data_IF_074267781138
#
_entry.id   IF_074267781138
#
_cell.length_a   1.000
_cell.length_b   1.000
_cell.length_c   1.000
_cell.angle_alpha   90.00
_cell.angle_beta   90.00
_cell.angle_gamma   90.00
#
_symmetry.space_group_name_H-M   'P 1'
#
loop_
_entity.id
_entity.type
_entity.pdbx_description
1 polymer ?
#
# COMPACT_ATOMS: atom_id res chain seq x y z
N UNK A 1 -17.17 -7.20 17.25
CA UNK A 1 -16.78 -7.19 18.65
C UNK A 1 -16.85 -6.90 19.53
N UNK A 2 -15.96 -7.24 20.54
CA UNK A 2 -15.87 -6.86 21.83
C UNK A 2 -14.56 -5.68 22.13
N UNK A 3 -14.06 -5.07 20.57
CA UNK A 3 -12.91 -4.55 20.92
C UNK A 3 -14.16 -3.15 19.74
N UNK A 4 -15.22 -2.98 19.57
CA UNK A 4 -15.54 -1.98 18.31
C UNK A 4 -15.15 -2.25 16.73
N UNK A 5 -14.68 -3.21 16.44
CA UNK A 5 -14.43 -3.81 14.64
C UNK A 5 -15.79 -4.23 14.23
N UNK A 6 -16.40 -3.25 13.52
CA UNK A 6 -16.98 -3.63 12.23
C UNK A 6 -16.46 -4.87 11.81
N UNK A 7 -16.98 -6.40 11.45
CA UNK A 7 -16.40 -7.87 11.33
C UNK A 7 -17.05 -7.53 9.94
N UNK A 8 -16.27 -8.10 8.45
CA UNK A 8 -16.72 -8.12 7.11
C UNK A 8 -15.63 -9.03 6.59
N UNK A 9 -14.78 -9.78 7.55
CA UNK A 9 -14.19 -10.62 7.29
C UNK A 9 -14.93 -11.81 6.17
N UNK A 10 -13.75 -12.57 5.50
CA UNK A 10 -14.37 -13.90 4.41
C UNK A 10 -15.81 -13.39 3.73
N UNK A 11 -16.10 -12.11 3.82
CA UNK A 11 -17.32 -11.98 2.34
C UNK A 11 -17.21 -11.57 1.07
N UNK A 12 -17.73 -12.17 0.29
CA UNK A 12 -17.59 -11.87 -0.72
C UNK A 12 -18.06 -10.11 -1.56
N UNK A 13 -17.08 -9.14 -1.35
CA UNK A 13 -17.42 -7.46 -1.32
C UNK A 13 -17.13 -7.42 -3.14
N UNK A 14 -17.10 -8.39 -3.69
CA UNK A 14 -16.82 -7.72 -4.54
C UNK A 14 -17.61 -6.44 -5.83
N UNK A 15 -17.09 -5.74 -6.23
CA UNK A 15 -17.74 -4.14 -6.88
C UNK A 15 -18.45 -3.25 -5.86
N UNK A 16 -18.16 -3.43 -4.62
CA UNK A 16 -19.43 -2.59 -3.74
C UNK A 16 -18.46 -1.11 -3.58
N UNK A 17 -18.67 -0.14 -3.29
CA UNK A 17 -18.65 0.79 -2.92
C UNK A 17 -18.88 1.40 -1.63
N UNK A 18 -17.53 1.66 -0.94
CA UNK A 18 -17.93 2.19 1.07
C UNK A 18 -17.16 3.92 0.37
N UNK A 19 -18.30 4.71 0.72
CA UNK A 19 -18.40 6.12 0.78
C UNK A 19 -18.63 6.81 2.25
N UNK A 20 -17.61 7.29 2.74
CA UNK A 20 -18.34 8.28 3.77
C UNK A 20 -17.00 9.32 4.07
N UNK A 21 -17.24 9.70 5.11
CA UNK A 21 -16.22 10.83 5.73
C UNK A 21 -14.35 10.02 6.22
N UNK A 22 -15.06 8.96 7.18
CA UNK A 22 -14.19 8.02 7.75
C UNK A 22 -14.24 6.53 8.11
N UNK A 23 -13.63 5.95 7.04
CA UNK A 23 -13.75 4.15 7.62
C UNK A 23 -12.75 3.77 8.34
N UNK A 24 -13.25 3.21 9.58
CA UNK A 24 -12.20 2.85 10.24
C UNK A 24 -12.56 1.70 11.51
N UNK A 25 -11.78 0.71 11.98
CA UNK A 25 -12.10 -0.20 12.99
C UNK A 25 -12.82 -1.27 11.83
N UNK A 26 -12.58 -1.60 10.58
CA UNK A 26 -13.13 -2.86 9.90
C UNK A 26 -12.02 -3.55 9.74
N UNK A 27 -13.04 -5.11 9.76
CA UNK A 27 -11.95 -6.20 9.59
C UNK A 27 -12.36 -6.68 7.75
N UNK A 28 -11.80 -6.68 7.26
CA UNK A 28 -11.65 -7.22 5.94
C UNK A 28 -10.60 -8.28 5.87
N UNK A 29 -10.30 -9.23 6.56
CA UNK A 29 -9.78 -10.45 6.68
C UNK A 29 -10.26 -11.60 5.93
N UNK A 30 -9.23 -12.06 5.16
CA UNK A 30 -9.51 -12.48 3.72
C UNK A 30 -11.13 -12.66 2.80
N UNK A 31 -11.36 -11.52 3.11
CA UNK A 31 -12.55 -10.91 2.08
C UNK A 31 -12.16 -11.04 0.86
N UNK A 32 -13.35 -10.91 -0.46
CA UNK A 32 -12.85 -10.32 -1.72
C UNK A 32 -13.61 -9.54 -2.08
N UNK A 33 -12.39 -8.26 -2.41
CA UNK A 33 -12.62 -7.04 -2.57
C UNK A 33 -12.51 -6.55 -4.19
N UNK A 34 -12.25 -7.77 -5.16
CA UNK A 34 -12.04 -7.83 -6.31
C UNK A 34 -12.96 -6.36 -6.95
N UNK A 35 -12.31 -5.46 -7.64
CA UNK A 35 -13.30 -4.19 -8.03
C UNK A 35 -14.03 -3.18 -7.58
N UNK A 36 -13.72 -3.29 -5.94
CA UNK A 36 -13.90 -2.19 -4.80
C UNK A 36 -13.27 -0.84 -5.21
N UNK A 37 -14.26 0.07 -4.68
CA UNK A 37 -13.69 1.53 -4.53
C UNK A 37 -13.91 1.91 -3.24
N UNK A 38 -13.16 2.24 -2.94
CA UNK A 38 -13.30 3.02 -1.08
C UNK A 38 -12.55 4.70 -1.67
N UNK A 39 -14.14 5.70 -1.19
CA UNK A 39 -14.29 6.40 -1.30
C UNK A 39 -14.31 7.50 -0.40
N UNK A 40 -13.51 8.26 0.46
CA UNK A 40 -13.73 8.57 1.48
C UNK A 40 -12.31 9.82 1.84
N UNK A 41 -12.30 10.55 3.10
CA UNK A 41 -10.91 11.09 3.53
C UNK A 41 -9.95 10.19 4.29
N UNK A 42 -10.40 9.15 5.42
CA UNK A 42 -9.66 8.40 5.86
C UNK A 42 -10.13 7.08 6.12
N UNK A 43 -8.99 6.49 5.93
CA UNK A 43 -9.19 4.41 6.12
C UNK A 43 -8.31 4.54 7.30
N UNK A 44 -8.58 3.90 8.49
CA UNK A 44 -7.59 4.39 9.89
C UNK A 44 -8.66 2.90 10.58
N UNK A 45 -7.30 2.09 11.28
CA UNK A 45 -7.01 1.32 11.61
C UNK A 45 -7.66 -0.58 11.18
N UNK A 46 -7.70 -0.24 10.12
CA UNK A 46 -7.96 -1.78 9.01
C UNK A 46 -7.65 -2.58 9.33
N UNK A 47 -7.92 -3.75 8.69
CA UNK A 47 -7.53 -4.90 8.43
C UNK A 47 -7.46 -5.60 7.13
N UNK A 48 -6.55 -5.70 6.53
CA UNK A 48 -7.11 -6.50 5.28
C UNK A 48 -6.37 -7.60 4.79
N UNK A 49 -5.78 -7.81 6.05
CA UNK A 49 -5.04 -9.61 6.26
C UNK A 49 -5.16 -10.65 4.95
N UNK A 50 -4.63 -11.14 4.13
CA UNK A 50 -5.27 -12.07 3.31
C UNK A 50 -6.30 -11.73 2.19
N UNK A 51 -6.69 -10.30 2.17
CA UNK A 51 -7.75 -10.06 1.44
C UNK A 51 -7.27 -10.08 0.32
N UNK A 52 -8.66 -10.22 -0.90
CA UNK A 52 -8.39 -10.42 -2.50
C UNK A 52 -8.66 -9.15 -2.86
N UNK A 53 -7.38 -7.93 -3.45
CA UNK A 53 -7.60 -6.65 -3.81
C UNK A 53 -7.44 -6.33 -4.99
N UNK A 54 -7.84 -7.15 -6.10
CA UNK A 54 -7.47 -7.28 -7.35
C UNK A 54 -8.62 -6.05 -8.01
N UNK A 55 -7.57 -4.78 -8.31
CA UNK A 55 -8.57 -3.49 -9.35
C UNK A 55 -9.15 -2.79 -7.84
N UNK A 56 -8.44 -2.82 -6.96
CA UNK A 56 -9.16 -1.78 -5.71
C UNK A 56 -8.62 -0.47 -5.96
N UNK A 57 -9.71 0.44 -5.46
CA UNK A 57 -9.03 1.73 -5.84
C UNK A 57 -9.51 2.64 -4.94
N UNK A 58 -8.62 2.87 -3.73
CA UNK A 58 -8.56 3.59 -2.61
C UNK A 58 -8.02 5.13 -3.19
N UNK A 59 -9.81 5.38 -3.23
CA UNK A 59 -10.04 6.94 -3.22
C UNK A 59 -9.87 7.77 -2.01
N UNK A 60 -8.92 7.68 -0.87
CA UNK A 60 -8.84 8.43 -0.31
C UNK A 60 -7.93 9.03 -0.44
N UNK A 61 -7.38 10.26 1.12
CA UNK A 61 -6.69 11.20 1.31
C UNK A 61 -5.53 11.02 2.36
N UNK A 62 -6.34 9.39 3.00
CA UNK A 62 -5.12 9.05 3.77
C UNK A 62 -5.39 7.55 4.36
N UNK A 63 -4.67 6.65 4.33
CA UNK A 63 -4.42 5.47 5.17
C UNK A 63 -3.67 5.60 6.53
N UNK A 64 -4.10 5.22 7.28
CA UNK A 64 -3.66 5.16 8.62
C UNK A 64 -3.97 4.02 9.76
N UNK A 65 -2.52 3.13 10.17
CA UNK A 65 -2.75 2.32 10.84
C UNK A 65 -3.52 1.10 9.92
N UNK A 66 -2.88 0.91 8.97
CA UNK A 66 -3.83 -0.08 8.13
C UNK A 66 -2.88 -1.25 7.45
N UNK A 67 -3.14 -2.61 7.98
CA UNK A 67 -2.58 -3.78 7.52
C UNK A 67 -3.01 -4.54 6.40
N UNK A 68 -2.24 -5.20 5.67
CA UNK A 68 -2.29 -5.36 4.28
C UNK A 68 -1.42 -6.57 4.08
N UNK A 69 -1.07 -7.67 5.47
CA UNK A 69 0.02 -8.69 5.52
C UNK A 69 -1.18 -9.80 4.71
N UNK A 70 -0.13 -10.46 3.76
CA UNK A 70 -0.16 -11.49 2.78
C UNK A 70 -1.59 -11.13 1.91
N UNK A 71 -1.98 -9.87 1.58
CA UNK A 71 -3.16 -9.40 0.76
C UNK A 71 -2.32 -9.89 -0.71
N UNK A 72 -3.36 -9.79 -1.40
CA UNK A 72 -3.13 -10.16 -2.67
C UNK A 72 -4.12 -9.96 -4.04
N UNK A 73 -3.35 -8.74 -4.77
CA UNK A 73 -4.21 -8.34 -5.54
C UNK A 73 -3.10 -7.77 -7.19
N UNK A 74 -3.49 -7.56 -8.26
CA UNK A 74 -3.36 -7.07 -9.28
C UNK A 74 -3.82 -5.66 -9.62
N UNK A 75 -3.05 -4.46 -9.72
CA UNK A 75 -3.36 -2.96 -10.38
C UNK A 75 -4.28 -2.50 -9.40
N UNK A 76 -3.62 -2.63 -7.81
CA UNK A 76 -4.30 -2.08 -7.25
C UNK A 76 -3.67 -0.38 -6.86
N UNK A 77 -4.73 0.82 -6.95
CA UNK A 77 -4.57 1.94 -7.05
C UNK A 77 -4.99 2.56 -5.56
N UNK A 78 -3.01 2.98 -4.87
CA UNK A 78 -3.00 3.78 -3.96
C UNK A 78 -2.33 5.19 -4.37
N UNK A 79 -2.22 5.78 -5.43
CA UNK A 79 -2.22 6.93 -5.82
C UNK A 79 -2.80 8.15 -5.21
N UNK A 80 -1.66 8.90 -5.01
CA UNK A 80 -1.89 10.07 -4.06
C UNK A 80 -2.55 10.40 -2.96
N UNK A 81 -2.30 8.61 -2.40
CA UNK A 81 -2.53 8.66 -0.73
C UNK A 81 -1.51 9.36 0.22
N UNK A 82 -1.60 9.29 1.29
CA UNK A 82 -1.01 10.06 2.81
C UNK A 82 -0.94 8.06 3.27
N UNK A 83 0.27 7.31 3.35
CA UNK A 83 0.35 6.25 3.75
C UNK A 83 1.13 6.31 4.73
N UNK A 84 0.26 6.32 6.09
CA UNK A 84 0.98 6.07 7.19
C UNK A 84 0.88 5.04 8.37
N UNK A 85 2.09 4.72 8.76
CA UNK A 85 1.86 3.10 9.46
C UNK A 85 1.01 2.44 8.71
N UNK A 86 1.43 1.69 7.49
CA UNK A 86 0.77 0.83 6.59
C UNK A 86 2.03 -0.67 6.16
N UNK A 87 1.56 -1.81 7.07
CA UNK A 87 2.01 -2.98 6.82
C UNK A 87 1.75 -3.55 5.80
N UNK A 88 2.40 -3.52 4.47
CA UNK A 88 2.29 -4.53 3.24
C UNK A 88 3.09 -5.66 3.45
N UNK A 89 3.68 -5.78 4.59
CA UNK A 89 4.62 -6.99 4.20
C UNK A 89 3.91 -8.47 4.12
N UNK A 90 4.87 -9.12 3.34
CA UNK A 90 4.13 -10.81 2.90
C UNK A 90 3.09 -10.12 1.57
N UNK A 91 2.70 -9.37 1.35
CA UNK A 91 1.72 -8.88 0.12
C UNK A 91 2.23 -9.03 -1.05
N UNK A 92 1.14 -9.69 -1.88
CA UNK A 92 1.58 -9.80 -3.48
C UNK A 92 0.87 -8.58 -4.03
N UNK A 93 1.32 -7.23 -5.05
CA UNK A 93 0.76 -6.04 -5.08
C UNK A 93 1.31 -6.09 -6.62
N UNK A 94 0.76 -6.61 -7.53
CA UNK A 94 1.86 -6.64 -8.94
C UNK A 94 1.10 -5.59 -9.79
N UNK A 95 2.06 -5.11 -10.65
CA UNK A 95 1.46 -3.60 -11.29
C UNK A 95 0.56 -2.59 -10.33
N UNK A 96 0.80 -2.55 -9.42
CA UNK A 96 -0.28 -1.83 -8.36
C UNK A 96 0.34 -0.23 -8.21
N UNK A 97 -0.05 0.88 -8.15
CA UNK A 97 0.11 1.99 -7.98
C UNK A 97 -0.10 3.45 -7.05
N UNK A 98 1.24 3.18 -6.97
CA UNK A 98 1.95 4.00 -5.64
C UNK A 98 2.52 5.16 -6.16
N UNK A 99 1.80 6.07 -7.27
CA UNK A 99 2.51 7.16 -7.55
C UNK A 99 2.20 8.62 -6.93
N UNK A 100 2.87 9.72 -6.24
CA UNK A 100 2.78 10.64 -5.85
C UNK A 100 2.20 10.17 -4.58
N UNK A 101 2.53 8.98 -3.76
CA UNK A 101 2.11 8.92 -2.33
C UNK A 101 2.75 8.95 -1.28
N UNK A 102 2.73 9.92 -0.71
CA UNK A 102 3.67 10.29 0.67
C UNK A 102 3.23 8.65 1.73
N UNK A 103 4.78 8.19 1.62
CA UNK A 103 4.81 6.99 2.77
C UNK A 103 5.62 7.47 4.03
N UNK A 104 5.08 6.93 4.92
CA UNK A 104 5.10 6.99 6.27
C UNK A 104 5.49 5.59 7.23
N UNK A 105 6.67 5.65 8.32
CA UNK A 105 6.23 4.83 8.49
C UNK A 105 5.83 3.30 8.56
N UNK A 106 5.78 2.85 6.75
CA UNK A 106 5.25 1.82 6.75
C UNK A 106 6.63 0.81 6.04
N UNK A 107 5.78 -0.30 5.63
CA UNK A 107 6.24 -1.56 5.60
C UNK A 107 6.12 -2.72 4.54
N UNK A 108 7.31 -2.48 3.77
CA UNK A 108 7.50 -3.29 2.68
C UNK A 108 7.77 -4.33 2.07
N UNK A 109 8.33 -4.88 3.44
CA UNK A 109 9.15 -6.17 3.52
C UNK A 109 8.35 -7.85 3.00
N UNK A 110 9.04 -8.61 2.41
CA UNK A 110 8.73 -9.64 1.50
C UNK A 110 7.53 -9.49 1.10
N UNK A 111 7.63 -8.37 0.07
CA UNK A 111 6.10 -7.80 -0.68
C UNK A 111 7.02 -8.36 -2.31
N UNK A 112 5.85 -9.32 -2.70
CA UNK A 112 5.91 -8.67 -4.41
C UNK A 112 5.60 -7.97 -5.20
N UNK A 113 5.94 -6.84 -5.61
CA UNK A 113 5.68 -5.86 -6.44
C UNK A 113 6.12 -5.65 -7.95
N UNK A 114 6.25 -7.00 -8.51
CA UNK A 114 6.24 -6.76 -9.95
C UNK A 114 5.64 -5.51 -10.55
N UNK A 115 6.38 -4.93 -11.36
CA UNK A 115 5.66 -3.91 -12.53
C UNK A 115 4.80 -2.70 -11.95
N UNK A 116 5.23 -2.57 -10.25
CA UNK A 116 4.55 -1.74 -9.53
C UNK A 116 4.99 -0.45 -9.84
N UNK A 117 4.43 0.77 -9.90
CA UNK A 117 5.01 2.09 -10.03
C UNK A 117 4.80 3.10 -8.61
N UNK A 118 6.22 3.72 -8.43
CA UNK A 118 6.42 4.74 -7.31
C UNK A 118 6.71 6.08 -7.74
N UNK A 119 5.99 6.15 -9.32
CA UNK A 119 6.61 7.57 -9.56
C UNK A 119 6.28 8.70 -8.59
N UNK A 120 7.05 9.32 -8.73
CA UNK A 120 7.11 10.62 -7.60
C UNK A 120 6.11 10.17 -6.21
N UNK A 121 6.78 9.08 -5.38
CA UNK A 121 6.49 9.04 -4.30
C UNK A 121 7.67 9.73 -3.32
N UNK A 122 7.06 10.16 -2.33
CA UNK A 122 7.74 10.82 -1.56
C UNK A 122 8.01 9.69 -0.05
N UNK A 123 9.09 9.09 0.42
CA UNK A 123 9.42 8.55 1.47
C UNK A 123 9.60 9.92 2.87
N UNK A 124 8.61 9.79 3.58
CA UNK A 124 8.40 10.74 4.47
C UNK A 124 8.74 10.16 5.63
N UNK A 125 10.09 9.97 6.06
CA UNK A 125 10.77 8.72 7.49
C UNK A 125 11.57 9.34 7.94
N UNK A 126 11.77 9.78 9.34
CA UNK A 126 12.94 9.76 9.85
C UNK A 126 13.94 8.05 10.03
N UNK A 127 13.39 7.27 9.67
CA UNK A 127 13.57 5.78 9.50
C UNK A 127 13.86 5.14 8.60
N UNK A 128 14.87 4.10 7.78
CA UNK A 128 14.46 3.56 6.99
C UNK A 128 13.46 3.22 6.40
N UNK A 129 13.64 3.09 5.06
CA UNK A 129 12.21 2.67 4.38
C UNK A 129 13.00 0.98 4.01
N UNK A 130 11.64 -0.35 4.41
CA UNK A 130 12.37 -0.90 4.30
C UNK A 130 11.66 -1.59 3.59
N UNK A 131 12.12 -2.85 2.25
CA UNK A 131 11.65 -3.51 1.63
C UNK A 131 12.74 -4.66 1.68
N UNK A 132 12.99 -5.35 2.25
CA UNK A 132 13.95 -6.37 2.48
C UNK A 132 13.02 -7.68 2.11
N UNK A 133 14.05 -8.15 1.24
CA UNK A 133 13.74 -9.11 0.47
C UNK A 133 12.19 -9.53 0.22
N UNK A 134 11.89 -8.40 -0.84
CA UNK A 134 10.95 -8.12 -1.41
C UNK A 134 11.46 -8.64 -3.01
N UNK A 135 10.66 -8.46 -3.83
CA UNK A 135 11.16 -8.85 -5.39
C UNK A 135 10.56 -7.48 -6.48
N UNK A 136 10.94 -6.30 -6.49
CA UNK A 136 11.04 -5.50 -7.67
C UNK A 136 11.64 -5.55 -8.38
N UNK A 137 11.66 -5.99 -9.74
CA UNK A 137 11.59 -6.75 -11.00
C UNK A 137 10.48 -5.62 -11.72
N UNK A 138 11.25 -4.86 -12.45
CA UNK A 138 10.24 -4.02 -13.39
C UNK A 138 9.52 -2.80 -12.04
N UNK A 139 9.67 -2.38 -11.17
CA UNK A 139 9.15 -1.59 -10.25
C UNK A 139 9.96 -0.32 -10.80
N UNK A 140 8.82 0.95 -10.90
CA UNK A 140 9.71 2.31 -11.47
C UNK A 140 9.73 3.31 -10.15
N UNK A 141 11.01 3.87 -9.51
CA UNK A 141 11.09 4.54 -8.93
C UNK A 141 11.44 5.33 -9.38
N UNK A 142 10.69 6.42 -10.28
CA UNK A 142 10.86 7.61 -10.86
C UNK A 142 10.47 8.96 -10.60
N UNK A 143 11.61 9.55 -10.31
CA UNK A 143 11.61 10.96 -9.24
C UNK A 143 11.01 10.86 -7.64
N UNK A 144 11.64 9.77 -7.29
CA UNK A 144 11.24 9.61 -5.94
C UNK A 144 12.19 10.69 -4.87
N UNK A 145 11.54 10.74 -3.92
CA UNK A 145 12.19 11.71 -2.48
C UNK A 145 12.21 10.12 -2.08
N UNK A 146 13.46 9.91 -1.10
CA UNK A 146 14.08 8.72 -0.43
C UNK A 146 15.21 9.43 0.49
N UNK A 147 15.08 9.20 1.25
CA UNK A 147 16.59 9.94 2.29
C UNK A 147 17.57 8.42 2.54
N UNK A 148 16.78 7.28 3.00
CA UNK A 148 17.88 6.08 3.60
C UNK A 148 16.45 5.00 3.29
N UNK A 149 16.79 4.22 2.29
CA UNK A 149 16.43 3.17 2.05
C UNK A 149 16.95 1.30 2.27
N UNK A 150 16.59 0.27 2.54
CA UNK A 150 17.32 -0.82 3.13
C UNK A 150 16.01 -1.43 1.75
N UNK A 151 17.33 -1.97 0.77
CA UNK A 151 16.63 -3.25 -0.63
C UNK A 151 17.70 -4.43 0.26
N UNK A 152 17.96 -4.68 1.06
CA UNK A 152 18.66 -6.08 1.73
C UNK A 152 18.29 -7.48 0.85
N UNK A 153 18.44 -7.94 0.31
CA UNK A 153 18.12 -9.39 -0.40
C UNK A 153 17.29 -9.09 -1.31
N UNK A 154 16.95 -7.81 -1.74
CA UNK A 154 15.86 -8.20 -2.00
C UNK A 154 16.04 -8.29 -3.87
N UNK A 155 15.23 -9.06 -4.97
CA UNK A 155 15.28 -8.75 -6.46
C UNK A 155 14.92 -7.62 -7.29
N UNK A 156 15.60 -6.68 -7.60
CA UNK A 156 16.20 -5.64 -8.52
C UNK A 156 16.44 -5.65 -10.08
N UNK A 157 15.76 -6.61 -10.78
CA UNK A 157 15.37 -6.64 -12.22
C UNK A 157 14.79 -5.88 -12.92
N UNK A 158 15.65 -4.98 -14.08
CA UNK A 158 14.71 -3.98 -14.61
C UNK A 158 14.25 -2.88 -13.89
N UNK A 159 14.62 -2.59 -12.15
CA UNK A 159 14.30 -1.63 -11.87
C UNK A 159 14.69 -0.32 -12.59
N UNK A 160 13.81 0.57 -12.28
CA UNK A 160 14.37 2.27 -12.46
C UNK A 160 14.72 2.61 -11.32
N UNK A 161 15.31 3.12 -10.74
CA UNK A 161 15.71 4.14 -10.01
C UNK A 161 16.08 5.22 -10.31
N UNK A 162 15.14 6.48 -10.57
CA UNK A 162 15.64 7.87 -10.35
C UNK A 162 15.12 8.79 -8.98
N UNK A 163 16.00 9.40 -8.20
CA UNK A 163 16.15 9.96 -6.95
C UNK A 163 15.97 11.90 -7.22
N UNK A 164 14.81 12.17 -6.51
CA UNK A 164 15.13 13.67 -6.69
C UNK A 164 15.92 14.04 -5.65
N UNK A 165 16.74 14.58 -5.80
CA UNK A 165 17.94 14.97 -4.61
C UNK A 165 17.09 16.61 -4.53
N UNK A 166 16.86 17.27 -4.70
CA UNK A 166 16.39 19.12 -4.61
C UNK A 166 16.02 19.46 -3.12
N UNK A 167 15.77 18.41 -2.02
CA UNK A 167 15.09 18.87 -0.90
C UNK A 167 16.61 18.48 0.16
N UNK A 168 17.81 18.00 0.06
CA UNK A 168 18.51 17.66 1.05
C UNK A 168 19.65 18.65 1.71
N UNK A 169 18.98 19.74 1.44
CA UNK A 169 19.53 21.02 1.79
C UNK A 169 19.05 21.95 2.99
#
# INVERSE_FOLDING_TARGET
DAQGYIDLSELDLTSCHFKGDVISKVSFISSNLQHVTFECKEIGDCNFTTAIVDNVIFKCRRLHNVIFIKASGDYVDFSKNILDTVDFSQSQLTHSNFCECQIRNSNFDHCYLYASHFTRAEFLTDKEISFIKSNLTAVMFDHVRISTGNFKDSVTQLMVLSIDYSDIF
#
